data_IF_921161350996
#
_entry.id   IF_921161350996
#
_cell.length_a   1.000
_cell.length_b   1.000
_cell.length_c   1.000
_cell.angle_alpha   90.00
_cell.angle_beta   90.00
_cell.angle_gamma   90.00
#
_symmetry.space_group_name_H-M   'P 1'
#
loop_
_entity.id
_entity.type
_entity.pdbx_description
1 polymer ?
#
# COMPACT_ATOMS: atom_id res chain seq x y z
N UNK A 1 -26.47 40.96 -5.04
CA UNK A 1 -25.25 40.98 -4.97
C UNK A 1 -24.97 39.35 -5.07
N UNK A 2 -23.93 39.65 -5.85
CA UNK A 2 -23.18 38.11 -6.73
C UNK A 2 -21.78 37.78 -5.53
N UNK A 3 -21.84 36.45 -4.36
CA UNK A 3 -20.72 35.94 -4.14
C UNK A 3 -20.81 34.86 -4.25
N UNK A 4 -19.77 34.29 -5.12
CA UNK A 4 -19.96 32.87 -5.18
C UNK A 4 -18.56 32.64 -4.59
N UNK A 5 -18.49 31.56 -3.63
CA UNK A 5 -17.54 31.57 -2.63
C UNK A 5 -17.43 30.23 -2.24
N UNK A 6 -17.20 28.58 -3.61
CA UNK A 6 -16.03 27.93 -3.38
C UNK A 6 -16.30 26.81 -2.17
N UNK A 7 -16.54 25.45 -2.73
CA UNK A 7 -15.81 24.53 -3.00
C UNK A 7 -14.36 24.41 -2.08
N UNK A 8 -14.61 23.34 -1.16
CA UNK A 8 -13.33 22.68 -0.70
C UNK A 8 -13.54 21.72 0.45
N UNK A 9 -14.67 20.74 0.16
CA UNK A 9 -14.93 19.38 0.59
C UNK A 9 -13.31 18.07 1.32
N UNK A 10 -13.24 19.02 2.47
CA UNK A 10 -11.85 18.50 2.85
C UNK A 10 -11.30 17.39 2.44
N UNK A 11 -10.20 17.07 1.24
CA UNK A 11 -9.86 15.97 1.24
C UNK A 11 -9.01 15.34 2.65
N UNK A 12 -9.39 14.18 2.79
CA UNK A 12 -8.90 13.67 4.39
C UNK A 12 -7.20 13.54 3.37
N UNK A 13 -6.04 14.50 3.76
CA UNK A 13 -5.05 14.29 3.44
C UNK A 13 -4.59 13.36 4.56
N UNK A 14 -4.20 12.20 3.82
CA UNK A 14 -3.68 11.21 4.31
C UNK A 14 -2.53 11.99 4.54
N UNK A 15 -1.34 11.62 5.76
CA UNK A 15 -0.39 12.12 6.11
C UNK A 15 0.79 11.33 5.14
N UNK A 16 1.49 11.97 4.06
CA UNK A 16 2.28 11.31 3.62
C UNK A 16 2.87 10.16 4.77
N UNK A 17 3.46 8.53 4.39
CA UNK A 17 3.39 7.62 5.15
C UNK A 17 4.92 8.02 5.46
N UNK A 18 5.14 8.60 6.47
CA UNK A 18 6.81 8.81 6.80
C UNK A 18 7.22 7.78 6.94
N UNK A 19 8.82 8.39 5.80
CA UNK A 19 9.92 7.67 6.37
C UNK A 19 9.72 6.15 5.55
N UNK A 20 9.33 6.45 3.75
CA UNK A 20 9.78 5.18 2.93
C UNK A 20 11.44 5.52 2.85
N UNK A 21 12.10 4.91 3.50
CA UNK A 21 13.08 4.90 3.17
C UNK A 21 13.46 3.71 1.63
N UNK A 22 14.64 3.96 0.81
CA UNK A 22 14.42 3.51 -0.26
C UNK A 22 13.78 1.52 -0.64
N UNK A 23 12.85 1.40 -1.30
CA UNK A 23 12.44 0.72 -1.71
C UNK A 23 11.09 -0.49 -0.52
N UNK A 24 10.94 0.00 0.36
CA UNK A 24 10.17 -1.22 1.62
C UNK A 24 9.09 -0.53 2.42
N UNK A 25 8.01 -0.92 2.66
CA UNK A 25 7.19 -0.44 3.23
C UNK A 25 6.82 -1.10 4.61
N UNK A 26 6.55 -0.72 5.82
CA UNK A 26 5.71 -1.51 6.62
C UNK A 26 4.63 -2.10 6.30
N UNK A 27 4.32 -2.91 7.17
CA UNK A 27 2.60 -3.83 6.93
C UNK A 27 1.97 -3.07 7.03
N UNK A 28 1.27 -1.61 7.61
CA UNK A 28 0.19 -0.96 7.84
C UNK A 28 0.70 -0.25 5.84
N UNK A 29 2.17 0.25 6.12
CA UNK A 29 2.06 1.21 4.55
C UNK A 29 1.83 0.16 3.35
N UNK A 30 2.34 -1.18 3.01
CA UNK A 30 1.79 -2.07 2.08
C UNK A 30 0.96 -2.36 2.20
N UNK A 31 -0.11 -2.88 3.22
CA UNK A 31 -1.72 -2.55 3.45
C UNK A 31 -1.92 -1.64 2.30
N UNK A 32 -1.90 -0.22 2.98
CA UNK A 32 -2.14 0.68 2.32
C UNK A 32 -1.58 0.94 1.13
N UNK A 33 -0.55 0.75 0.14
CA UNK A 33 -0.16 0.40 -0.70
C UNK A 33 -1.28 -0.48 -1.65
N UNK A 34 -1.32 -1.30 -1.68
CA UNK A 34 -2.30 -2.42 -2.17
C UNK A 34 -3.62 -2.09 -2.15
N UNK A 35 -4.06 -1.08 -1.18
CA UNK A 35 -5.81 -0.78 -0.79
C UNK A 35 -6.20 -1.97 -0.36
N UNK A 36 -5.90 -2.92 0.48
CA UNK A 36 -6.14 -3.91 1.25
C UNK A 36 -5.86 -4.19 2.65
N UNK A 37 -7.19 -4.86 3.69
CA UNK A 37 -6.60 -4.59 5.02
C UNK A 37 -5.24 -5.40 5.15
N UNK A 38 -5.09 -5.01 6.51
CA UNK A 38 -3.74 -5.71 7.19
C UNK A 38 -4.19 -7.31 7.54
N UNK A 39 -4.85 -7.82 7.45
CA UNK A 39 -5.14 -9.51 7.94
C UNK A 39 -5.49 -9.87 6.79
N UNK A 40 -5.43 -9.40 5.38
CA UNK A 40 -5.41 -9.10 3.64
C UNK A 40 -4.43 -9.50 3.86
N UNK A 41 -3.36 -9.05 3.91
CA UNK A 41 -2.00 -9.01 3.75
C UNK A 41 -1.11 -9.73 4.50
N UNK A 42 -1.84 -9.96 5.85
CA UNK A 42 -1.22 -11.12 6.27
C UNK A 42 -1.46 -12.35 5.52
N UNK A 43 -2.70 -12.90 5.34
CA UNK A 43 -2.74 -14.07 4.31
C UNK A 43 -2.27 -14.10 3.15
N UNK A 44 -1.81 -13.36 2.19
CA UNK A 44 -0.94 -12.86 1.15
C UNK A 44 0.18 -13.63 1.77
N UNK A 45 0.93 -13.06 2.33
CA UNK A 45 1.82 -13.14 3.24
C UNK A 45 2.28 -15.09 3.66
N UNK A 46 1.32 -15.12 4.32
CA UNK A 46 1.28 -16.32 5.14
C UNK A 46 0.61 -17.64 3.67
N UNK A 47 0.27 -17.34 2.50
CA UNK A 47 -0.08 -18.36 1.11
C UNK A 47 1.56 -17.90 0.29
N UNK A 48 2.12 -17.77 0.99
CA UNK A 48 3.76 -17.13 -0.34
C UNK A 48 3.58 -16.68 -1.47
N UNK A 49 2.52 -15.14 -1.57
CA UNK A 49 1.72 -14.86 -2.21
C UNK A 49 2.68 -13.47 -2.25
N UNK A 50 3.16 -12.83 -1.20
CA UNK A 50 3.70 -11.76 -1.10
C UNK A 50 5.33 -11.79 0.06
N UNK A 51 6.12 -11.61 -0.81
CA UNK A 51 7.29 -11.77 0.39
C UNK A 51 7.71 -10.63 1.28
N UNK A 52 8.45 -10.96 2.86
CA UNK A 52 9.03 -9.94 3.78
C UNK A 52 10.46 -10.40 3.74
N UNK A 53 10.78 -8.70 4.01
CA UNK A 53 12.12 -8.35 4.62
C UNK A 53 12.46 -8.32 5.41
N UNK A 54 13.25 -8.79 6.52
CA UNK A 54 14.18 -8.12 7.89
C UNK A 54 14.88 -6.96 7.13
N UNK A 55 14.54 -5.47 7.79
CA UNK A 55 14.95 -4.26 7.80
C UNK A 55 15.60 -3.72 9.24
N UNK A 56 16.30 -4.01 9.91
CA UNK A 56 17.03 -3.38 11.42
C UNK A 56 15.67 -4.07 12.01
N UNK A 57 15.85 -5.47 11.66
CA UNK A 57 14.92 -6.06 12.90
C UNK A 57 13.34 -6.35 12.92
N UNK A 58 13.16 -5.57 11.38
CA UNK A 58 11.96 -5.29 11.54
C UNK A 58 11.32 -5.76 10.02
N UNK A 59 9.98 -6.69 10.19
CA UNK A 59 9.87 -6.72 9.12
C UNK A 59 9.48 -6.12 8.02
N UNK A 60 9.30 -6.25 6.96
CA UNK A 60 9.20 -4.60 5.37
C UNK A 60 8.86 -5.53 4.49
N UNK A 61 7.81 -5.23 3.74
CA UNK A 61 7.30 -5.54 2.56
C UNK A 61 7.86 -4.42 1.25
N UNK A 62 9.10 -4.93 0.09
CA UNK A 62 9.46 -4.68 -0.56
C UNK A 62 8.73 -4.45 -1.94
N UNK A 63 8.89 -3.04 -2.33
CA UNK A 63 8.16 -2.13 -3.11
C UNK A 63 7.54 -3.05 -4.41
N UNK A 64 9.03 -3.68 -4.85
CA UNK A 64 9.00 -4.57 -6.05
C UNK A 64 8.28 -6.17 -5.81
N UNK A 65 8.01 -6.31 -4.38
CA UNK A 65 7.37 -7.84 -4.27
C UNK A 65 5.41 -6.93 -4.35
N UNK A 66 5.45 -6.14 -3.77
CA UNK A 66 4.22 -5.64 -4.00
C UNK A 66 3.76 -5.21 -5.54
N UNK A 67 4.50 -5.01 -6.43
CA UNK A 67 4.29 -4.10 -7.77
C UNK A 67 4.33 -5.92 -8.34
N UNK A 68 5.15 -6.65 -8.10
CA UNK A 68 4.66 -7.86 -8.94
C UNK A 68 3.22 -8.81 -8.62
N UNK A 69 2.94 -8.35 -7.41
CA UNK A 69 1.38 -9.35 -6.67
C UNK A 69 0.50 -8.46 -7.61
N UNK A 70 0.39 -6.94 -7.70
CA UNK A 70 -0.50 -6.01 -8.34
C UNK A 70 -0.52 -6.72 -9.98
N UNK A 71 0.70 -7.30 -10.20
CA UNK A 71 0.85 -7.68 -12.06
C UNK A 71 0.26 -8.59 -12.52
N UNK A 72 0.71 -10.06 -11.01
CA UNK A 72 -0.32 -10.63 -10.76
C UNK A 72 -1.53 -10.61 -10.89
N UNK A 73 -1.81 -9.85 -10.17
CA UNK A 73 -3.56 -9.81 -10.13
C UNK A 73 -4.27 -9.38 -11.45
N UNK A 74 -3.27 -8.23 -11.95
CA UNK A 74 -3.97 -7.55 -13.43
C UNK A 74 -4.16 -8.84 -14.46
N UNK A 75 -3.22 -9.48 -14.49
CA UNK A 75 -2.61 -10.96 -15.85
C UNK A 75 -4.13 -11.32 -15.29
N UNK A 76 -4.14 -12.09 -14.10
CA UNK A 76 -5.39 -13.00 -13.62
C UNK A 76 -6.70 -12.81 -14.05
N UNK A 77 -7.10 -11.37 -14.09
CA UNK A 77 -8.11 -10.41 -14.65
C UNK A 77 -8.80 -10.84 -15.58
N UNK A 78 -7.25 -10.54 -16.53
CA UNK A 78 -7.52 -10.16 -18.22
C UNK A 78 -7.83 -12.23 -18.77
N UNK A 79 -7.96 -13.03 -18.08
CA UNK A 79 -8.10 -14.85 -18.79
C UNK A 79 -9.91 -14.80 -17.77
#
# INVERSE_FOLDING_TARGET
>A
TLVRDSLTRIQAEQPPPEDSGPGAFDRAGAARYLDLSVGTLDKLRRADEIDEITVHGKPRFPRSELDKYIRKQLRNKRR
#
